data_IF_148681156557
#
_entry.id   IF_148681156557
#
_cell.length_a   1.000
_cell.length_b   1.000
_cell.length_c   1.000
_cell.angle_alpha   90.00
_cell.angle_beta   90.00
_cell.angle_gamma   90.00
#
_symmetry.space_group_name_H-M   'P 1'
#
loop_
_entity.id
_entity.type
_entity.pdbx_description
1 polymer ?
#
# COMPACT_ATOMS: atom_id res chain seq x y z
N UNK A 1 -16.12 -5.71 -19.08
CA UNK A 1 -16.54 -7.04 -18.52
C UNK A 1 -15.63 -7.75 -18.11
N UNK A 2 -14.39 -7.88 -17.66
CA UNK A 2 -13.72 -8.14 -17.29
C UNK A 2 -13.20 -7.60 -15.75
N UNK A 3 -13.28 -6.59 -16.03
CA UNK A 3 -13.70 -5.71 -14.13
C UNK A 3 -14.73 -6.20 -13.36
N UNK A 4 -16.07 -5.97 -13.81
CA UNK A 4 -16.54 -7.16 -13.70
C UNK A 4 -16.76 -8.16 -12.53
N UNK A 5 -16.47 -9.06 -13.78
CA UNK A 5 -15.81 -10.23 -13.14
C UNK A 5 -14.48 -10.22 -12.20
N UNK A 6 -13.78 -9.38 -12.48
CA UNK A 6 -12.87 -9.12 -11.15
C UNK A 6 -13.25 -8.59 -9.77
N UNK A 7 -13.73 -7.50 -9.93
CA UNK A 7 -14.41 -6.87 -8.59
C UNK A 7 -15.41 -8.00 -7.88
N UNK A 8 -15.96 -9.18 -8.72
CA UNK A 8 -17.19 -10.11 -7.89
C UNK A 8 -16.03 -11.39 -7.46
N UNK A 9 -15.11 -11.33 -8.05
CA UNK A 9 -14.55 -13.47 -7.73
C UNK A 9 -13.10 -12.92 -6.76
N UNK A 10 -12.41 -11.49 -7.08
CA UNK A 10 -11.54 -11.28 -6.36
C UNK A 10 -11.18 -11.18 -5.20
N UNK A 11 -12.37 -10.63 -3.96
CA UNK A 11 -12.90 -11.44 -2.92
C UNK A 11 -12.75 -12.49 -2.21
N UNK A 12 -13.17 -13.43 -2.69
CA UNK A 12 -12.66 -14.76 -2.79
C UNK A 12 -11.59 -15.23 -2.72
N UNK A 13 -10.86 -14.52 -3.41
CA UNK A 13 -9.22 -15.09 -3.71
C UNK A 13 -8.02 -14.42 -2.26
N UNK A 14 -8.94 -12.82 -2.64
CA UNK A 14 -7.85 -12.64 -1.52
C UNK A 14 -8.50 -13.13 0.19
N UNK A 15 -9.53 -13.17 0.11
CA UNK A 15 -9.76 -13.96 1.65
C UNK A 15 -9.09 -15.55 1.62
N UNK A 16 -9.16 -16.23 1.13
CA UNK A 16 -8.42 -17.27 0.35
C UNK A 16 -6.61 -17.31 0.67
N UNK A 17 -6.08 -16.39 0.50
CA UNK A 17 -4.59 -15.99 0.19
C UNK A 17 -4.71 -15.75 1.58
N UNK A 18 -5.48 -14.50 2.32
CA UNK A 18 -5.23 -14.14 3.45
C UNK A 18 -4.84 -15.41 4.44
N UNK A 19 -5.91 -16.23 4.42
CA UNK A 19 -5.85 -17.28 5.11
C UNK A 19 -4.97 -18.06 5.11
N UNK A 20 -4.44 -18.61 3.98
CA UNK A 20 -3.31 -19.51 3.58
C UNK A 20 -1.98 -18.24 4.24
N UNK A 21 -1.85 -17.23 4.43
CA UNK A 21 -0.80 -16.86 4.71
C UNK A 21 -1.03 -16.92 6.51
N UNK A 22 -1.69 -16.64 6.98
CA UNK A 22 -2.00 -16.39 8.51
C UNK A 22 -2.24 -18.08 9.29
N UNK A 23 -2.47 -19.40 8.52
CA UNK A 23 -2.70 -20.63 8.84
C UNK A 23 -0.63 -21.34 9.10
N UNK A 24 -0.09 -20.17 7.90
CA UNK A 24 1.26 -20.19 8.02
C UNK A 24 2.29 -20.02 8.94
N UNK A 25 1.61 -18.92 10.27
CA UNK A 25 2.00 -18.59 11.71
C UNK A 25 2.33 -18.82 12.69
N UNK A 26 1.66 -20.08 12.59
CA UNK A 26 1.97 -21.57 13.96
C UNK A 26 2.76 -21.28 15.36
N UNK A 27 3.85 -20.29 15.23
CA UNK A 27 4.98 -20.41 15.88
C UNK A 27 4.99 -18.55 16.07
N UNK A 28 4.16 -17.95 15.92
CA UNK A 28 4.45 -16.24 15.78
C UNK A 28 2.95 -15.94 16.86
N UNK A 29 3.67 -15.22 17.99
CA UNK A 29 3.10 -14.78 18.88
C UNK A 29 1.88 -13.44 18.49
N UNK A 30 1.29 -12.81 19.17
CA UNK A 30 0.24 -11.96 18.56
C UNK A 30 0.18 -10.89 20.13
N UNK A 31 -0.24 -9.79 19.33
CA UNK A 31 -0.42 -8.36 19.79
C UNK A 31 -2.05 -8.07 19.44
N UNK A 32 -2.60 -8.00 20.10
CA UNK A 32 -4.20 -7.45 19.49
C UNK A 32 -3.94 -5.56 19.99
N UNK A 33 -4.31 -4.76 19.06
CA UNK A 33 -5.10 -3.63 19.46
C UNK A 33 -6.38 -3.48 19.41
N UNK A 34 -6.50 -2.10 18.32
CA UNK A 34 -8.49 -1.78 18.74
C UNK A 34 -8.98 -2.17 17.38
N UNK A 35 -7.73 -2.11 15.96
CA UNK A 35 -8.19 -2.24 14.51
C UNK A 35 -7.21 -3.51 13.90
N UNK A 36 -5.84 -3.89 14.66
CA UNK A 36 -5.04 -4.74 13.93
C UNK A 36 -4.68 -6.01 14.89
N UNK A 37 -4.52 -7.00 14.52
CA UNK A 37 -3.62 -8.03 15.16
C UNK A 37 -2.49 -8.23 14.69
N UNK A 38 -1.02 -7.90 15.21
CA UNK A 38 -0.01 -7.84 14.78
C UNK A 38 0.91 -9.84 15.82
N UNK A 39 1.32 -10.07 14.31
CA UNK A 39 2.10 -11.49 14.06
C UNK A 39 3.59 -11.06 14.12
N UNK A 40 4.60 -11.56 15.43
CA UNK A 40 5.43 -11.26 15.35
C UNK A 40 6.20 -12.54 16.37
N UNK A 41 7.41 -12.56 16.22
CA UNK A 41 8.21 -14.11 16.82
C UNK A 41 8.76 -13.20 18.39
N UNK A 42 9.43 -14.50 19.38
CA UNK A 42 9.46 -14.03 20.71
C UNK A 42 10.18 -12.91 20.75
N UNK A 43 11.42 -12.92 20.35
CA UNK A 43 12.13 -11.61 20.33
C UNK A 43 11.98 -10.45 19.56
N UNK A 44 11.13 -10.43 18.89
CA UNK A 44 10.44 -8.81 17.79
C UNK A 44 9.09 -8.38 18.78
N UNK A 45 8.74 -9.03 20.20
CA UNK A 45 7.59 -8.20 21.02
C UNK A 45 7.77 -6.76 20.86
N UNK A 46 9.27 -6.33 20.62
CA UNK A 46 8.84 -4.90 21.30
C UNK A 46 9.09 -4.03 20.05
N UNK A 47 9.15 -4.67 18.59
CA UNK A 47 8.65 -3.88 17.75
C UNK A 47 7.23 -4.07 17.38
N UNK A 48 6.95 -5.44 17.33
CA UNK A 48 5.53 -5.85 17.73
C UNK A 48 4.71 -4.55 18.79
N UNK A 49 4.73 -4.27 19.31
CA UNK A 49 3.99 -3.13 20.24
C UNK A 49 4.23 -1.75 19.79
N UNK A 50 5.41 -1.31 19.05
CA UNK A 50 5.84 -0.30 18.38
C UNK A 50 5.25 0.15 17.26
N UNK A 51 4.68 -0.82 16.36
CA UNK A 51 4.51 -1.26 14.93
C UNK A 51 2.70 -0.86 15.16
N UNK A 52 2.63 -1.37 16.41
CA UNK A 52 0.62 -1.35 16.85
C UNK A 52 0.21 0.19 17.31
N UNK A 53 1.72 0.59 17.71
CA UNK A 53 1.86 1.89 18.84
C UNK A 53 1.16 3.17 17.34
N UNK A 54 2.24 2.83 16.21
CA UNK A 54 2.41 3.95 14.93
C UNK A 54 1.23 3.52 14.75
N UNK A 55 0.45 2.65 13.72
CA UNK A 55 -0.59 2.38 13.18
C UNK A 55 -1.84 2.53 13.84
N UNK A 56 -2.08 2.60 14.90
CA UNK A 56 -3.20 2.99 15.85
C UNK A 56 -3.06 4.60 15.93
N UNK A 57 -1.75 5.22 16.04
CA UNK A 57 -2.05 7.08 16.26
C UNK A 57 -2.83 7.45 14.55
N UNK A 58 -2.18 6.70 13.13
CA UNK A 58 -2.31 7.41 12.01
C UNK A 58 -3.84 6.54 11.32
N UNK A 59 -4.31 5.24 11.94
CA UNK A 59 -5.96 4.87 11.34
C UNK A 59 -6.49 5.54 11.11
N UNK A 60 -7.42 7.10 12.41
CA UNK A 60 -8.36 7.32 11.60
C UNK A 60 -8.08 8.29 10.80
N UNK A 61 -7.03 8.86 10.50
CA UNK A 61 -6.44 9.90 9.59
C UNK A 61 -6.43 9.63 8.31
N UNK A 62 -5.87 8.17 8.42
CA UNK A 62 -5.69 7.48 6.77
C UNK A 62 -7.24 6.80 6.60
N UNK A 63 -8.28 5.97 7.00
CA UNK A 63 -9.53 6.35 6.84
C UNK A 63 -10.47 7.16 6.11
N UNK A 64 -10.26 8.44 7.23
CA UNK A 64 -10.76 9.89 6.95
C UNK A 64 -10.72 10.59 5.71
N UNK A 65 -9.06 10.21 4.92
CA UNK A 65 -9.08 10.83 3.89
C UNK A 65 -9.67 9.80 2.54
N UNK A 66 -9.97 8.36 2.97
CA UNK A 66 -10.51 7.52 1.94
C UNK A 66 -11.81 7.16 1.99
N UNK A 67 -12.33 8.11 3.25
CA UNK A 67 -13.85 7.98 3.84
C UNK A 67 -14.43 6.23 3.72
N UNK A 68 -13.24 5.66 4.63
CA UNK A 68 -13.44 4.06 4.20
C UNK A 68 -12.40 3.95 5.58
N UNK A 69 -13.23 2.81 6.27
CA UNK A 69 -12.88 2.38 7.55
C UNK A 69 -13.26 0.65 7.26
N UNK A 70 -11.94 0.55 7.46
CA UNK A 70 -12.05 -1.50 7.86
C UNK A 70 -12.49 -2.22 8.74
N UNK A 71 -14.02 -3.26 8.06
CA UNK A 71 -15.04 -3.74 8.72
C UNK A 71 -13.53 -4.95 10.01
N UNK A 72 -12.68 -5.64 8.99
CA UNK A 72 -12.25 -6.79 9.87
C UNK A 72 -11.50 -6.18 10.57
N UNK A 73 -10.46 -6.79 11.61
CA UNK A 73 -9.28 -7.15 11.96
C UNK A 73 -8.24 -7.42 10.80
N UNK A 74 -7.21 -6.38 11.07
CA UNK A 74 -6.67 -6.08 9.95
C UNK A 74 -5.12 -7.18 10.62
N UNK A 75 -4.48 -8.28 9.91
CA UNK A 75 -2.96 -8.79 10.36
C UNK A 75 -2.02 -7.85 9.90
N UNK A 76 -1.33 -7.48 10.68
CA UNK A 76 0.28 -7.13 10.61
C UNK A 76 1.09 -8.08 10.58
N UNK A 77 1.87 -8.47 9.92
CA UNK A 77 2.95 -9.73 9.87
C UNK A 77 4.42 -8.84 10.22
N UNK A 78 5.42 -9.22 11.63
CA UNK A 78 7.01 -8.94 11.18
C UNK A 78 7.70 -9.70 11.39
N UNK A 79 8.52 -10.03 9.66
CA UNK A 79 9.94 -10.78 9.64
C UNK A 79 10.99 -9.94 10.12
N UNK A 80 11.41 -11.41 10.87
CA UNK A 80 12.77 -11.17 11.12
C UNK A 80 13.98 -10.98 10.02
N UNK A 81 13.81 -11.62 8.87
CA UNK A 81 14.59 -11.86 7.83
C UNK A 81 13.67 -11.05 6.15
N UNK A 82 14.71 -11.06 5.57
CA UNK A 82 13.81 -11.21 3.34
C UNK A 82 13.49 -12.29 3.22
N UNK A 83 14.26 -13.32 3.61
CA UNK A 83 13.86 -14.50 3.04
C UNK A 83 12.23 -14.88 3.73
N UNK A 84 11.56 -14.99 4.54
CA UNK A 84 10.37 -15.35 5.16
C UNK A 84 9.60 -14.52 4.82
N UNK A 85 9.69 -13.08 4.64
CA UNK A 85 8.60 -12.47 3.73
C UNK A 85 8.46 -12.59 2.53
N UNK A 86 9.86 -12.84 1.50
CA UNK A 86 9.68 -13.22 0.19
C UNK A 86 8.86 -14.29 -0.04
N UNK A 87 8.86 -15.40 0.86
CA UNK A 87 8.58 -16.77 0.82
C UNK A 87 6.72 -17.03 1.13
N UNK A 88 6.52 -15.84 1.98
CA UNK A 88 5.51 -16.06 2.33
C UNK A 88 4.36 -15.52 1.54
N UNK A 89 4.60 -14.27 1.02
CA UNK A 89 4.12 -13.46 -0.14
C UNK A 89 4.28 -14.45 -1.28
N UNK A 90 5.25 -14.88 -1.58
CA UNK A 90 5.56 -15.57 -2.98
C UNK A 90 5.88 -14.61 -3.89
N UNK A 91 6.74 -13.74 -3.83
CA UNK A 91 7.06 -12.62 -4.87
C UNK A 91 7.97 -13.17 -5.38
N UNK A 92 8.54 -12.57 -7.02
CA UNK A 92 8.44 -13.55 -7.73
C UNK A 92 9.97 -13.65 -7.69
N UNK A 93 11.34 -14.57 -7.29
CA UNK A 93 12.96 -14.21 -7.19
C UNK A 93 13.37 -13.02 -7.63
N UNK A 94 12.95 -12.53 -8.76
CA UNK A 94 13.59 -11.33 -9.51
C UNK A 94 13.84 -10.11 -9.35
N UNK A 95 13.40 -9.88 -7.50
CA UNK A 95 13.67 -8.90 -6.99
C UNK A 95 15.28 -9.14 -6.23
N UNK A 96 16.24 -8.14 -6.53
CA UNK A 96 17.27 -8.46 -5.96
C UNK A 96 17.35 -7.47 -4.24
N UNK A 97 16.46 -6.92 -3.39
CA UNK A 97 16.15 -7.10 -2.57
C UNK A 97 14.95 -7.44 -1.80
N UNK A 98 14.19 -7.11 -0.53
CA UNK A 98 12.95 -7.47 -0.04
C UNK A 98 12.52 -5.93 0.13
N UNK A 99 11.03 -5.92 -0.06
CA UNK A 99 10.96 -4.20 0.12
C UNK A 99 10.66 -4.39 1.74
N UNK A 100 10.69 -2.88 2.56
CA UNK A 100 10.48 -2.75 3.62
C UNK A 100 9.00 -3.25 4.41
N UNK A 101 8.27 -3.22 3.28
CA UNK A 101 6.89 -3.76 3.79
C UNK A 101 6.36 -4.11 2.39
N UNK A 102 5.53 -4.90 2.74
CA UNK A 102 4.49 -5.03 1.06
C UNK A 102 2.69 -5.43 2.09
N UNK A 103 2.00 -5.34 1.01
CA UNK A 103 0.55 -5.48 1.20
C UNK A 103 0.13 -6.24 -0.04
N UNK A 104 -0.18 -7.28 0.57
CA UNK A 104 -0.23 -9.03 0.01
C UNK A 104 -2.24 -9.45 0.63
N UNK A 105 -2.88 -9.59 -0.04
CA UNK A 105 -4.00 -10.13 -0.28
C UNK A 105 -4.69 -9.43 0.97
N UNK A 106 -4.76 -8.79 1.71
CA UNK A 106 -5.01 -8.05 2.82
C UNK A 106 -4.49 -8.52 4.13
N UNK A 107 -3.27 -8.96 4.11
CA UNK A 107 -2.25 -8.38 4.81
C UNK A 107 -1.20 -7.87 5.06
N UNK A 108 -0.82 -6.92 5.93
CA UNK A 108 0.37 -6.12 5.56
C UNK A 108 1.82 -7.01 6.29
N UNK A 109 2.59 -6.50 5.71
CA UNK A 109 3.63 -8.14 5.71
C UNK A 109 4.91 -7.06 5.98
N UNK A 110 5.83 -6.80 6.76
CA UNK A 110 6.68 -5.93 7.31
C UNK A 110 7.91 -6.60 7.61
N UNK A 111 9.27 -5.73 6.98
CA UNK A 111 10.02 -6.23 7.08
C UNK A 111 10.95 -5.64 8.65
N UNK A 112 11.71 -6.55 9.81
CA UNK A 112 11.65 -6.16 11.12
C UNK A 112 12.68 -4.54 11.14
N UNK A 113 12.36 -3.26 11.38
CA UNK A 113 13.28 -2.68 11.39
C UNK A 113 15.04 -2.46 12.18
N UNK A 114 15.19 -3.39 12.89
CA UNK A 114 16.02 -3.89 13.56
C UNK A 114 17.17 -4.80 12.39
N UNK A 115 16.89 -4.61 11.28
CA UNK A 115 17.65 -5.11 9.87
C UNK A 115 18.31 -3.82 9.26
N UNK A 116 17.63 -2.82 9.04
CA UNK A 116 18.03 -1.34 8.47
C UNK A 116 18.28 -0.44 9.32
N UNK A 117 17.85 -0.08 10.73
CA UNK A 117 17.92 0.48 11.59
C UNK A 117 19.13 -0.01 12.44
N UNK A 118 19.83 1.17 13.27
CA UNK A 118 20.94 1.21 13.92
C UNK A 118 20.34 1.18 15.16
N UNK A 119 20.51 0.52 16.88
CA UNK A 119 19.75 0.07 17.90
C UNK A 119 19.44 1.92 18.39
N UNK A 120 21.09 2.68 18.34
CA UNK A 120 20.66 3.62 19.42
C UNK A 120 19.74 4.66 18.82
N UNK A 121 19.11 4.58 17.78
CA UNK A 121 18.10 5.40 17.08
C UNK A 121 16.94 4.76 16.59
N UNK A 122 16.63 3.35 17.12
CA UNK A 122 16.01 2.57 16.51
C UNK A 122 14.27 3.18 16.03
N UNK A 123 13.59 3.60 17.73
CA UNK A 123 11.94 3.98 17.78
C UNK A 123 11.78 5.62 16.74
N UNK A 124 12.47 6.35 16.73
CA UNK A 124 12.82 7.43 16.47
C UNK A 124 12.58 8.07 14.72
N UNK A 125 13.76 6.69 14.61
CA UNK A 125 13.76 6.61 12.64
C UNK A 125 12.68 5.79 12.53
N UNK A 126 12.37 4.64 12.94
CA UNK A 126 10.91 3.84 12.92
C UNK A 126 9.68 4.58 12.57
N UNK A 127 9.76 5.69 13.28
CA UNK A 127 8.45 6.23 13.41
C UNK A 127 8.46 7.43 12.40
N UNK A 128 9.34 7.46 11.92
CA UNK A 128 9.77 8.26 10.66
C UNK A 128 9.77 7.46 9.16
N UNK A 129 10.47 6.48 8.98
CA UNK A 129 10.14 5.99 8.19
C UNK A 129 9.56 4.86 7.81
N UNK A 130 8.79 4.49 8.95
CA UNK A 130 7.99 3.39 8.43
C UNK A 130 6.97 2.95 7.38
N UNK A 131 6.98 1.81 7.31
CA UNK A 131 6.35 1.56 5.79
C UNK A 131 4.92 1.04 6.16
N UNK A 132 4.44 0.67 7.27
CA UNK A 132 3.05 0.63 7.99
C UNK A 132 2.08 1.67 7.65
N UNK A 133 2.31 2.53 7.34
CA UNK A 133 1.37 3.61 6.82
C UNK A 133 1.07 3.23 5.17
N UNK A 134 2.12 3.06 4.77
CA UNK A 134 1.86 3.00 3.59
C UNK A 134 1.82 1.74 2.53
N UNK A 135 1.94 0.52 3.29
CA UNK A 135 1.19 -0.66 3.41
C UNK A 135 -0.09 -0.39 3.98
N UNK A 136 -0.90 0.10 4.37
CA UNK A 136 -2.63 0.53 4.67
C UNK A 136 -2.84 0.59 3.85
N UNK A 137 -2.07 1.92 3.42
CA UNK A 137 -2.64 2.78 2.09
C UNK A 137 -3.20 1.98 1.46
N UNK A 138 -2.45 0.63 0.58
CA UNK A 138 -2.40 -0.67 -0.21
C UNK A 138 -4.00 -1.16 -0.21
N UNK A 139 -3.77 -1.28 1.52
CA UNK A 139 -4.94 -2.22 1.93
C UNK A 139 -6.30 -1.27 1.64
N UNK A 140 -6.73 -0.09 1.75
CA UNK A 140 -7.75 0.57 2.00
C UNK A 140 -8.14 0.75 0.58
N UNK A 141 -7.43 1.17 -0.81
CA UNK A 141 -7.08 1.26 -2.17
C UNK A 141 -8.01 0.31 -2.44
N UNK A 142 -7.13 -0.98 -2.20
CA UNK A 142 -7.89 -2.36 -2.45
C UNK A 142 -9.19 -3.36 -2.07
N UNK A 143 -9.28 -2.13 -0.78
CA UNK A 143 -10.58 -2.53 -0.31
C UNK A 143 -11.92 -1.84 -1.36
N UNK A 144 -11.91 -0.43 -1.22
CA UNK A 144 -12.73 0.40 -2.21
C UNK A 144 -12.97 0.30 -3.29
N UNK A 145 -11.68 -0.52 -4.07
CA UNK A 145 -11.80 -0.98 -5.61
C UNK A 145 -12.05 -2.72 -5.53
N UNK A 146 -11.80 -2.81 -4.78
CA UNK A 146 -11.82 -4.76 -4.66
C UNK A 146 -10.78 -5.65 -6.14
N UNK A 147 -9.53 -4.80 -5.63
CA UNK A 147 -8.35 -5.04 -6.88
C UNK A 147 -8.76 -4.41 -8.08
N UNK A 148 -9.22 -3.68 -8.14
CA UNK A 148 -9.21 -3.30 -9.98
C UNK A 148 -8.63 -1.70 -9.55
N UNK A 149 -7.38 -1.76 -9.56
CA UNK A 149 -6.69 -0.57 -9.71
C UNK A 149 -5.71 -0.75 -10.48
N UNK A 150 -4.79 0.34 -11.02
CA UNK A 150 -3.58 0.10 -11.81
C UNK A 150 -2.73 0.24 -10.62
N UNK A 151 -1.03 -0.18 -10.93
CA UNK A 151 0.01 -0.16 -9.84
C UNK A 151 0.32 1.64 -9.65
N UNK A 152 0.06 2.37 -10.28
CA UNK A 152 0.48 4.17 -10.27
C UNK A 152 -0.62 4.65 -9.30
N UNK A 153 -1.69 3.92 -9.49
CA UNK A 153 -2.39 4.40 -8.41
C UNK A 153 -2.45 4.14 -6.92
N UNK A 154 -2.36 2.84 -6.62
CA UNK A 154 -2.10 2.96 -5.00
C UNK A 154 -0.63 2.95 -5.09
N UNK A 155 0.18 2.76 -5.69
CA UNK A 155 1.99 3.50 -5.26
C UNK A 155 1.78 4.98 -5.11
N UNK A 156 1.42 5.64 -6.07
CA UNK A 156 0.60 7.15 -5.79
C UNK A 156 0.10 7.36 -4.61
N UNK A 157 -1.32 6.66 -4.49
CA UNK A 157 -1.94 7.11 -3.04
C UNK A 157 -0.85 7.00 -1.29
N UNK A 158 -0.23 5.75 -1.73
CA UNK A 158 0.46 5.29 -0.51
C UNK A 158 1.65 6.35 -0.42
N UNK A 159 2.60 6.82 -1.20
CA UNK A 159 3.23 7.67 -1.14
C UNK A 159 2.42 9.02 -0.75
N UNK A 160 1.71 9.78 -1.14
CA UNK A 160 1.11 10.69 -0.67
C UNK A 160 0.48 11.07 0.25
N UNK A 161 0.07 9.96 1.04
CA UNK A 161 -0.46 9.35 2.36
C UNK A 161 0.31 9.51 3.33
N UNK A 162 1.56 8.74 2.60
CA UNK A 162 2.87 8.57 3.97
C UNK A 162 3.68 10.05 3.82
N UNK A 163 3.74 11.06 3.13
CA UNK A 163 4.51 12.41 2.58
C UNK A 163 3.41 12.98 4.18
N UNK A 164 2.08 13.17 3.52
CA UNK A 164 0.60 14.19 4.38
C UNK A 164 0.92 13.18 6.06
N UNK A 165 0.99 12.58 6.23
CA UNK A 165 0.61 11.75 7.77
C UNK A 165 2.19 11.57 8.33
N UNK A 166 3.36 11.47 7.69
CA UNK A 166 4.67 11.08 8.56
C UNK A 166 5.40 12.25 8.06
N UNK A 167 5.26 12.33 7.21
CA UNK A 167 6.20 13.30 6.88
C UNK A 167 7.57 12.56 5.65
N UNK A 168 7.73 11.84 5.58
CA UNK A 168 8.30 10.91 4.76
C UNK A 168 8.44 11.30 3.38
N UNK A 169 9.10 11.44 2.57
CA UNK A 169 9.66 12.03 1.45
C UNK A 169 10.24 11.34 0.60
N UNK A 170 9.73 10.20 -0.73
CA UNK A 170 10.38 9.48 -1.78
C UNK A 170 11.06 10.76 -2.26
N UNK A 171 12.72 10.59 -2.25
CA UNK A 171 13.32 11.39 -3.16
C UNK A 171 13.85 11.27 -4.35
N UNK A 172 13.68 9.56 -4.61
CA UNK A 172 14.33 9.32 -5.79
C UNK A 172 13.32 9.38 -7.08
N UNK A 173 14.35 9.37 -8.22
CA UNK A 173 13.67 10.13 -9.37
C UNK A 173 12.82 11.22 -9.96
N UNK A 174 13.65 12.77 -8.62
CA UNK A 174 13.10 14.00 -8.98
C UNK A 174 13.83 14.26 -10.36
N UNK A 175 13.24 14.96 -11.08
CA UNK A 175 13.59 15.52 -12.19
C UNK A 175 13.93 14.84 -13.22
N UNK A 176 13.42 13.40 -13.41
CA UNK A 176 13.73 12.70 -14.20
C UNK A 176 12.44 12.02 -14.88
N UNK A 177 11.00 12.27 -14.39
CA UNK A 177 9.86 12.02 -14.36
C UNK A 177 9.32 12.76 -15.97
N UNK A 178 9.95 13.80 -16.34
CA UNK A 178 9.72 14.36 -17.66
C UNK A 178 8.82 13.71 -18.84
N UNK A 179 9.70 12.82 -19.30
CA UNK A 179 9.42 11.63 -20.17
C UNK A 179 8.06 10.65 -19.75
N UNK A 180 7.79 10.38 -18.75
CA UNK A 180 6.85 9.17 -18.63
C UNK A 180 5.28 10.16 -18.00
N UNK A 181 4.18 9.32 -19.23
CA UNK A 181 3.26 9.70 -19.09
C UNK A 181 2.44 9.05 -18.35
N UNK A 182 1.07 9.62 -18.20
CA UNK A 182 0.16 8.30 -16.86
C UNK A 182 -0.26 7.15 -17.93
N UNK A 183 -0.26 7.14 -19.32
CA UNK A 183 -0.24 5.97 -20.56
C UNK A 183 0.87 4.86 -19.98
N UNK A 184 2.19 5.85 -19.93
CA UNK A 184 3.48 4.34 -19.76
C UNK A 184 3.24 3.69 -18.50
N UNK A 185 3.10 4.52 -17.28
CA UNK A 185 2.44 4.22 -16.03
C UNK A 185 1.36 3.17 -16.06
N UNK A 186 0.23 3.47 -17.01
CA UNK A 186 -0.84 2.53 -16.84
C UNK A 186 -0.30 0.78 -17.72
N UNK A 187 0.28 1.14 -18.23
CA UNK A 187 0.50 0.10 -19.31
C UNK A 187 2.02 -0.42 -19.45
N UNK A 188 2.89 0.13 -18.75
CA UNK A 188 4.14 -0.22 -19.21
C UNK A 188 4.99 -0.51 -17.45
N UNK A 189 4.12 -0.23 -16.41
CA UNK A 189 4.50 0.02 -14.93
C UNK A 189 5.93 -1.20 -14.61
N UNK A 190 6.23 -2.19 -14.73
CA UNK A 190 7.11 -3.21 -14.68
C UNK A 190 8.40 -2.83 -15.57
N UNK A 191 8.16 -2.37 -16.72
CA UNK A 191 9.39 -2.03 -17.51
C UNK A 191 9.98 -0.49 -17.33
N UNK A 192 9.10 0.07 -16.56
CA UNK A 192 10.24 1.38 -15.67
C UNK A 192 10.96 1.36 -14.65
N UNK A 193 11.89 1.92 -14.74
CA UNK A 193 12.95 2.13 -13.42
C UNK A 193 11.98 2.75 -12.23
N UNK A 194 11.84 1.35 -11.32
CA UNK A 194 10.86 1.51 -10.19
C UNK A 194 10.77 2.89 -9.32
N UNK A 195 12.23 3.75 -9.01
CA UNK A 195 12.06 4.94 -8.64
C UNK A 195 11.18 6.22 -9.79
N UNK A 196 11.38 5.80 -10.53
CA UNK A 196 10.70 6.65 -11.77
C UNK A 196 9.07 6.86 -11.63
N UNK A 197 8.84 5.51 -11.75
CA UNK A 197 7.52 5.27 -11.57
C UNK A 197 6.77 5.50 -10.54
N UNK A 198 7.14 5.17 -9.73
CA UNK A 198 6.76 5.36 -8.23
C UNK A 198 6.79 6.83 -8.36
N UNK A 199 7.98 8.13 -8.50
CA UNK A 199 7.85 9.52 -8.15
C UNK A 199 6.61 9.74 -9.23
N UNK A 200 6.69 9.49 -10.39
CA UNK A 200 5.31 10.29 -11.21
C UNK A 200 4.50 9.70 -11.17
N UNK A 201 4.31 8.45 -10.59
CA UNK A 201 2.67 7.62 -9.51
C UNK A 201 2.27 8.80 -8.84
N UNK A 202 3.07 9.56 -7.57
CA UNK A 202 3.15 9.71 -6.74
C UNK A 202 2.65 11.54 -6.98
N UNK A 203 3.45 12.03 -8.45
CA UNK A 203 3.57 13.59 -8.78
C UNK A 203 1.47 13.17 -9.89
N UNK A 204 1.33 12.17 -10.00
CA UNK A 204 0.32 12.15 -10.61
C UNK A 204 -0.67 12.90 -9.56
N UNK A 205 -0.91 11.82 -8.34
CA UNK A 205 -1.55 11.96 -7.49
C UNK A 205 -1.76 13.44 -6.83
N UNK A 206 -1.06 13.90 -6.56
CA UNK A 206 -0.39 15.40 -6.38
C UNK A 206 -0.94 16.21 -7.21
N UNK A 207 -1.03 16.34 -8.67
CA UNK A 207 -1.86 16.65 -9.58
C UNK A 207 -3.16 17.28 -9.18
N UNK A 208 -3.38 15.62 -9.11
CA UNK A 208 -5.27 15.09 -9.26
C UNK A 208 -5.55 16.15 -8.31
N UNK A 209 -4.76 15.28 -6.73
CA UNK A 209 -5.27 16.10 -5.43
C UNK A 209 -5.52 17.73 -5.99
N UNK A 210 -4.32 18.15 -6.08
CA UNK A 210 -3.81 19.95 -6.44
C UNK A 210 -5.41 20.45 -7.21
N UNK A 211 -5.62 19.61 -8.10
CA UNK A 211 -6.42 20.38 -9.44
C UNK A 211 -8.04 20.01 -8.72
N UNK A 212 -8.67 19.05 -8.38
CA UNK A 212 -9.44 18.43 -8.03
C UNK A 212 -10.47 17.96 -6.94
N UNK A 213 -9.20 17.97 -5.69
CA UNK A 213 -9.44 17.82 -4.32
C UNK A 213 -9.38 15.86 -4.31
N UNK A 214 -9.45 15.90 -2.73
CA UNK A 214 -9.41 14.15 -2.95
C UNK A 214 -10.70 13.76 -2.46
N UNK A 215 -11.69 14.16 -2.42
CA UNK A 215 -13.09 13.57 -2.69
C UNK A 215 -13.15 13.09 -3.68
N UNK A 216 -12.97 13.76 -5.00
CA UNK A 216 -12.88 13.53 -6.15
C UNK A 216 -11.87 12.07 -6.75
N UNK A 217 -10.71 11.85 -5.72
CA UNK A 217 -10.38 10.57 -6.06
C UNK A 217 -10.66 9.36 -5.61
N UNK A 218 -11.34 9.96 -4.37
CA UNK A 218 -12.69 9.12 -3.79
C UNK A 218 -13.74 8.25 -4.43
N UNK A 219 -14.33 9.51 -5.56
CA UNK A 219 -14.90 8.88 -6.64
C UNK A 219 -14.31 8.19 -7.59
N UNK A 220 -12.72 8.40 -8.08
CA UNK A 220 -12.46 7.79 -8.62
C UNK A 220 -12.51 6.08 -8.58
N UNK A 221 -11.80 5.84 -7.17
CA UNK A 221 -11.66 4.39 -6.24
C UNK A 221 -13.13 3.66 -6.30
N UNK A 222 -13.90 4.57 -6.04
CA UNK A 222 -15.56 4.17 -5.89
C UNK A 222 -15.80 3.43 -6.68
N UNK A 223 -15.79 4.35 -8.45
CA UNK A 223 -16.03 3.84 -9.69
C UNK A 223 -15.35 2.45 -10.19
N UNK A 224 -14.27 2.46 -9.63
CA UNK A 224 -13.28 1.28 -9.84
C UNK A 224 -14.07 0.22 -8.96
N UNK A 225 -14.47 0.04 -7.93
CA UNK A 225 -15.14 -0.52 -7.10
C UNK A 225 -15.82 -1.26 -7.40
N UNK A 226 -16.84 -0.73 -8.35
CA UNK A 226 -18.05 -1.07 -9.11
C UNK A 226 -17.79 -2.15 -10.27
N UNK A 227 -16.87 -1.98 -10.96
CA UNK A 227 -15.73 -2.27 -11.67
C UNK A 227 -15.95 -1.69 -12.95
N UNK A 228 -15.63 0.01 -12.81
CA UNK A 228 -15.19 0.69 -14.18
C UNK A 228 -13.92 0.54 -14.62
N UNK A 229 -14.19 1.00 -16.15
CA UNK A 229 -12.10 0.87 -16.23
C UNK A 229 -12.19 2.05 -16.14
N UNK A 230 -10.51 2.15 -15.75
CA UNK A 230 -9.39 3.02 -15.34
C UNK A 230 -9.81 4.51 -16.04
N UNK A 231 -9.68 4.20 -17.63
CA UNK A 231 -9.91 5.60 -19.04
C UNK A 231 -11.41 6.03 -18.66
N UNK A 232 -12.16 5.50 -18.26
CA UNK A 232 -13.59 5.16 -18.12
C UNK A 232 -13.67 6.29 -16.80
N UNK A 233 -13.34 5.99 -15.93
CA UNK A 233 -13.60 6.51 -14.73
C UNK A 233 -12.83 7.76 -14.77
N UNK A 234 -11.27 7.83 -14.94
CA UNK A 234 -10.89 9.30 -15.26
C UNK A 234 -11.71 10.74 -15.91
N UNK A 235 -11.79 9.62 -16.73
CA UNK A 235 -13.02 10.54 -18.08
C UNK A 235 -14.45 11.12 -17.10
N UNK A 236 -15.15 10.05 -16.41
CA UNK A 236 -16.56 10.41 -15.93
C UNK A 236 -15.90 11.45 -14.51
N UNK A 237 -15.04 11.24 -13.93
CA UNK A 237 -14.62 12.05 -12.53
C UNK A 237 -13.81 13.46 -13.12
N UNK A 238 -13.02 13.11 -13.41
CA UNK A 238 -11.97 14.30 -13.85
C UNK A 238 -11.98 15.21 -15.33
N UNK A 239 -13.20 14.83 -15.72
CA UNK A 239 -13.06 14.92 -17.20
C UNK A 239 -11.49 15.01 -18.28
N UNK A 240 -11.04 13.93 -17.48
CA UNK A 240 -9.58 13.81 -18.74
C UNK A 240 -9.45 11.87 -19.15
N UNK A 241 -8.42 11.83 -19.76
CA UNK A 241 -7.92 10.80 -20.13
C UNK A 241 -6.60 10.29 -19.32
N UNK A 242 -6.39 9.20 -19.70
CA UNK A 242 -5.03 8.47 -19.57
C UNK A 242 -3.85 9.63 -20.25
N UNK A 243 -4.34 10.17 -21.91
CA UNK A 243 -3.80 10.91 -22.71
C UNK A 243 -3.14 12.49 -22.31
N UNK A 244 -3.51 13.28 -21.31
CA UNK A 244 -4.17 14.14 -20.84
C UNK A 244 -3.81 14.99 -19.35
N UNK A 245 -3.15 13.74 -19.01
CA UNK A 245 -2.40 13.88 -17.33
C UNK A 245 -0.58 13.00 -17.62
#
# INVERSE_FOLDING_TARGET
MKEHIQVSFYPLIKDYQKNRILESLNDYETIKTKHFTIYFKEDEKYIGQITGDIIEEYYDEVCLYFSHYPIDDIPIIIYENEKDLIDTVKLQEDTFHAPLGVYYSGTINLLSPNIWIEEDDLIEEYKRTTPVVHEFTHLIVDEKTKGNYPLWLTEGLALFIEEKLIGFQWNEGIGETSNITLKDLNYNFDNLKIDIAYRKSYETIVYLNSKYEFDNINLLLDNLGIGGNINTSLKKVFKVSLSEI
#
